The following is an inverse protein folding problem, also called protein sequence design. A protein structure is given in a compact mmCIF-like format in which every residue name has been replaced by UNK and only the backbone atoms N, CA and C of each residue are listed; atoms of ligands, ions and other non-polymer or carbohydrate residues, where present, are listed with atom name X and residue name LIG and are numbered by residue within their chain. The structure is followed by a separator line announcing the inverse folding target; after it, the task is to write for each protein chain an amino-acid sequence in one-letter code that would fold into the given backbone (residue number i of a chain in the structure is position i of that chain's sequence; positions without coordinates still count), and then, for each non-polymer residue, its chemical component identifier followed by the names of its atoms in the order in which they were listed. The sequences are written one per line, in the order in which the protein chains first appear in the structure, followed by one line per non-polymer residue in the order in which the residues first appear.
data_IF_154053256411
#
_entry.id   IF_154053256411
#
_cell.length_a   1.000
_cell.length_b   1.000
_cell.length_c   1.000
_cell.angle_alpha   90.00
_cell.angle_beta   90.00
_cell.angle_gamma   90.00
#
_symmetry.space_group_name_H-M   'P 1'
#
loop_
_entity.id
_entity.type
_entity.pdbx_description
1 polymer ?
#
# COMPACT_ATOMS: atom_id res chain seq x y z
N UNK A 1 4.46 -15.40 8.26
CA UNK A 1 4.82 -14.58 6.97
C UNK A 1 5.89 -13.41 7.40
N UNK A 2 5.64 -12.72 8.90
CA UNK A 2 6.71 -11.50 9.61
C UNK A 2 7.75 -12.16 9.31
N UNK A 3 7.99 -13.38 10.38
CA UNK A 3 9.31 -14.15 10.57
C UNK A 3 10.13 -14.65 9.60
N UNK A 4 9.86 -14.76 8.54
CA UNK A 4 10.69 -15.04 7.25
C UNK A 4 11.27 -13.85 6.19
N UNK A 5 10.90 -12.55 6.85
CA UNK A 5 11.10 -11.47 6.30
C UNK A 5 12.50 -10.36 6.44
N UNK A 6 12.84 -10.72 7.99
CA UNK A 6 13.77 -9.98 8.69
C UNK A 6 13.62 -8.77 9.12
N UNK A 7 11.76 -8.68 9.07
CA UNK A 7 11.59 -7.38 9.40
C UNK A 7 11.10 -7.39 10.78
N UNK A 8 10.98 -8.39 11.55
CA UNK A 8 11.03 -8.24 12.88
C UNK A 8 12.44 -8.10 13.37
N UNK A 9 13.27 -8.80 12.85
CA UNK A 9 14.63 -8.40 13.44
C UNK A 9 15.60 -6.82 13.34
N UNK A 10 14.71 -5.98 12.68
CA UNK A 10 14.93 -4.27 12.62
C UNK A 10 13.73 -4.04 13.57
N UNK A 11 14.83 -2.97 14.35
CA UNK A 11 14.54 -2.31 15.82
C UNK A 11 13.15 -1.35 15.34
N UNK A 12 13.34 -0.89 14.07
CA UNK A 12 13.06 0.25 13.75
C UNK A 12 11.36 -0.17 13.28
N UNK A 13 11.45 -1.45 12.24
CA UNK A 13 10.17 -2.16 11.94
C UNK A 13 9.56 -2.90 12.90
N UNK A 14 10.52 -3.40 14.43
CA UNK A 14 9.63 -3.71 15.32
C UNK A 14 8.58 -2.68 16.23
N UNK A 15 9.33 -1.77 16.20
CA UNK A 15 8.72 -0.40 17.01
C UNK A 15 7.19 -0.01 15.99
N UNK A 16 7.63 0.38 14.83
CA UNK A 16 5.92 0.00 13.93
C UNK A 16 5.07 -0.63 14.34
N UNK A 17 5.12 -1.91 13.84
CA UNK A 17 4.60 -2.86 14.13
C UNK A 17 3.99 -2.86 15.56
N UNK A 18 4.84 -2.62 16.72
CA UNK A 18 4.24 -2.70 17.73
C UNK A 18 3.21 -1.36 18.14
N UNK A 19 3.60 -0.66 17.55
CA UNK A 19 2.89 0.36 17.97
C UNK A 19 1.11 0.62 17.51
N UNK A 20 1.30 0.02 15.92
CA UNK A 20 0.27 -0.36 15.16
C UNK A 20 -0.69 -1.52 15.50
N UNK A 21 -0.34 -2.28 16.92
CA UNK A 21 -0.55 -3.20 17.07
C UNK A 21 -1.23 -2.59 18.63
N UNK A 22 -0.71 -1.58 19.30
CA UNK A 22 -1.51 -1.16 20.48
C UNK A 22 -2.62 -0.43 20.06
N UNK A 23 -2.61 0.45 18.51
CA UNK A 23 -3.46 1.04 18.40
C UNK A 23 -4.89 0.64 17.89
N UNK A 24 -4.77 -0.70 17.09
CA UNK A 24 -5.49 -1.56 17.06
C UNK A 24 -6.31 -2.05 18.15
N UNK A 25 -6.46 -1.89 19.12
CA UNK A 25 -7.23 -2.18 20.11
C UNK A 25 -8.64 -1.18 20.71
N UNK A 26 -7.62 0.35 20.24
CA UNK A 26 -8.57 1.55 20.54
C UNK A 26 -9.21 2.32 19.08
N UNK A 27 -8.98 1.31 18.23
CA UNK A 27 -9.50 2.02 16.74
C UNK A 27 -8.21 3.15 16.44
N UNK A 28 -8.66 3.27 14.93
CA UNK A 28 -7.56 4.77 14.27
C UNK A 28 -8.96 5.57 14.61
N UNK A 29 -8.03 6.73 14.74
CA UNK A 29 -8.82 8.06 13.92
C UNK A 29 -8.05 8.15 12.35
N UNK A 30 -8.67 8.80 11.27
CA UNK A 30 -8.26 9.04 10.34
C UNK A 30 -6.76 9.27 10.28
N UNK A 31 -6.42 10.58 10.67
CA UNK A 31 -5.09 10.65 11.02
C UNK A 31 -3.97 9.50 10.90
N UNK A 32 -4.28 8.77 12.22
CA UNK A 32 -3.68 7.65 12.65
C UNK A 32 -4.05 6.38 11.51
N UNK A 33 -5.18 6.28 10.97
CA UNK A 33 -5.30 5.09 9.61
C UNK A 33 -4.87 5.66 8.52
N UNK A 34 -4.34 6.36 8.15
CA UNK A 34 -3.71 6.64 6.81
C UNK A 34 -1.66 6.89 7.11
N UNK A 35 -1.46 7.32 8.55
CA UNK A 35 -0.11 7.01 9.01
C UNK A 35 0.17 5.47 9.28
N UNK A 36 -0.41 4.90 9.34
CA UNK A 36 -0.48 3.50 9.93
C UNK A 36 -0.24 2.44 8.62
N UNK A 37 -0.82 3.35 7.37
CA UNK A 37 -1.10 2.38 6.12
C UNK A 37 0.24 3.25 5.79
N UNK A 38 0.95 4.39 5.86
CA UNK A 38 2.16 4.55 5.55
C UNK A 38 3.51 3.73 6.13
N UNK A 39 3.15 3.65 7.16
CA UNK A 39 4.14 2.71 8.08
C UNK A 39 4.23 1.09 7.30
N UNK A 40 2.84 0.42 7.09
CA UNK A 40 3.19 -0.92 5.98
C UNK A 40 3.58 -0.57 5.29
N UNK A 41 3.57 0.49 4.20
CA UNK A 41 4.30 0.62 2.79
C UNK A 41 6.02 0.96 2.78
N UNK A 42 6.80 1.55 4.22
CA UNK A 42 7.48 1.61 4.74
C UNK A 42 7.64 0.45 4.97
N UNK A 43 7.08 -0.50 5.63
CA UNK A 43 7.94 -1.91 5.61
C UNK A 43 7.83 -2.69 4.31
N UNK A 44 7.35 -2.70 3.56
CA UNK A 44 7.07 -3.11 1.95
C UNK A 44 8.06 -2.62 1.29
N UNK A 45 9.33 -1.93 1.87
CA UNK A 45 10.44 -0.92 0.95
C UNK A 45 10.26 0.03 0.27
N UNK A 46 8.91 0.59 0.46
CA UNK A 46 8.64 1.74 -0.24
C UNK A 46 9.35 2.90 0.79
N UNK A 47 9.59 3.79 -0.01
CA UNK A 47 10.39 5.25 0.81
C UNK A 47 9.28 5.81 1.76
N UNK A 48 9.79 6.32 2.82
CA UNK A 48 9.45 6.80 4.47
C UNK A 48 8.37 7.96 3.83
N UNK A 49 7.19 8.29 3.89
CA UNK A 49 5.75 9.07 4.03
C UNK A 49 4.81 8.79 2.78
N UNK A 50 5.54 7.56 2.10
CA UNK A 50 4.76 6.87 1.06
C UNK A 50 2.92 6.66 1.10
N UNK A 51 2.17 7.35 0.60
CA UNK A 51 0.90 7.52 0.71
C UNK A 51 0.16 6.44 -0.36
N UNK A 52 0.97 6.07 -1.59
CA UNK A 52 0.19 4.99 -1.77
C UNK A 52 0.97 4.13 -2.86
N UNK A 53 0.77 3.11 -2.74
CA UNK A 53 1.18 2.32 -3.71
C UNK A 53 0.78 1.51 -5.04
N UNK A 54 1.45 0.74 -5.57
CA UNK A 54 1.50 -0.05 -6.67
C UNK A 54 1.98 -1.41 -7.03
N UNK A 55 0.75 -2.65 -6.82
CA UNK A 55 0.95 -4.12 -6.84
C UNK A 55 1.18 -4.57 -8.20
N UNK A 56 1.78 -5.48 -8.54
CA UNK A 56 1.31 -6.50 -9.61
C UNK A 56 1.12 -7.96 -9.18
N UNK A 57 -0.15 -8.55 -9.37
CA UNK A 57 -0.86 -9.46 -8.86
C UNK A 57 -1.16 -10.32 -9.57
N UNK A 58 -0.63 -11.97 -9.91
CA UNK A 58 0.44 -12.32 -8.16
C UNK A 58 1.97 -11.91 -8.24
N UNK A 59 2.75 -11.87 -10.03
CA UNK A 59 3.81 -11.39 -9.89
C UNK A 59 3.87 -10.67 -11.44
N UNK A 60 5.16 -10.28 -11.68
CA UNK A 60 5.28 -9.45 -12.99
C UNK A 60 5.67 -10.26 -14.32
N UNK A 61 6.21 -11.57 -13.86
CA UNK A 61 6.45 -12.77 -14.81
C UNK A 61 4.64 -13.62 -15.25
N UNK A 62 3.71 -13.77 -14.61
CA UNK A 62 2.45 -13.97 -14.85
C UNK A 62 1.54 -13.31 -13.88
N UNK A 63 1.34 -11.86 -14.63
CA UNK A 63 0.33 -10.92 -14.33
C UNK A 63 -1.01 -11.07 -14.29
N UNK A 64 -1.97 -11.34 -13.34
CA UNK A 64 -3.17 -11.25 -13.71
C UNK A 64 -3.65 -9.80 -13.63
N UNK A 65 -3.56 -9.29 -12.09
CA UNK A 65 -4.32 -7.19 -12.10
C UNK A 65 -3.02 -6.81 -11.78
N UNK A 66 -3.12 -5.35 -11.84
CA UNK A 66 -2.35 -4.09 -11.53
C UNK A 66 -3.26 -3.65 -10.13
N UNK A 67 -2.62 -3.29 -9.44
CA UNK A 67 -3.80 -2.76 -8.20
C UNK A 67 -2.42 -1.72 -7.90
N UNK A 68 -3.60 -0.85 -7.57
CA UNK A 68 -3.29 1.11 -6.77
C UNK A 68 -3.89 0.95 -5.30
N UNK A 69 -3.20 1.03 -4.30
CA UNK A 69 -4.01 1.90 -3.25
C UNK A 69 -3.32 3.09 -2.54
N UNK A 70 -4.24 3.76 -2.05
CA UNK A 70 -3.80 4.81 -1.17
C UNK A 70 -4.50 5.17 0.00
N UNK A 71 -4.14 5.94 0.55
CA UNK A 71 -4.65 6.83 1.99
C UNK A 71 -4.69 8.22 2.24
N UNK A 72 -5.33 8.69 2.06
CA UNK A 72 -5.55 10.31 2.09
C UNK A 72 -6.46 10.67 3.01
N UNK A 73 -6.08 11.68 3.96
CA UNK A 73 -6.78 11.89 4.71
C UNK A 73 -8.34 11.65 5.19
N UNK A 74 -7.42 10.23 6.07
CA UNK A 74 -8.85 9.20 6.41
C UNK A 74 -9.36 8.18 5.49
N UNK A 75 -9.07 8.92 4.13
CA UNK A 75 -9.93 7.63 3.30
C UNK A 75 -8.72 7.05 2.22
N UNK A 76 -8.83 5.87 2.68
CA UNK A 76 -8.48 4.49 1.99
C UNK A 76 -8.91 4.47 0.61
N UNK A 77 -8.57 4.75 -0.14
CA UNK A 77 -8.85 4.38 -1.79
C UNK A 77 -8.26 2.56 -2.25
N UNK A 78 -8.58 2.33 -3.28
CA UNK A 78 -8.25 0.69 -4.26
C UNK A 78 -8.56 0.76 -5.56
N UNK A 79 -7.66 0.26 -6.37
CA UNK A 79 -8.14 0.47 -7.75
C UNK A 79 -7.67 -0.79 -7.80
N UNK A 80 -8.43 -1.49 -9.10
CA UNK A 80 -7.60 -3.13 -9.52
C UNK A 80 -8.21 -2.82 -10.97
N UNK A 81 -6.75 -2.92 -12.02
CA UNK A 81 -7.27 -3.29 -13.30
C UNK A 81 -7.11 -4.85 -13.54
N UNK A 82 -7.66 -5.78 -13.90
CA UNK A 82 -7.83 -6.71 -14.69
C UNK A 82 -7.96 -6.88 -15.93
N UNK A 83 -7.45 -8.25 -16.27
CA UNK A 83 -7.24 -8.04 -18.06
C UNK A 83 -6.84 -9.52 -18.35
N UNK A 84 -7.15 -10.17 -19.49
CA UNK A 84 -6.58 -11.34 -19.46
C UNK A 84 -5.08 -11.59 -19.93
N UNK A 85 -4.85 -10.26 -20.25
CA UNK A 85 -3.53 -9.75 -21.11
C UNK A 85 -3.10 -8.52 -20.78
N UNK A 86 -2.31 -8.74 -19.98
CA UNK A 86 -1.25 -7.47 -18.98
C UNK A 86 0.22 -7.20 -19.80
N UNK A 87 0.20 -7.08 -20.94
CA UNK A 87 1.54 -7.04 -21.79
C UNK A 87 2.58 -5.71 -21.52
N UNK A 88 1.63 -4.85 -21.13
CA UNK A 88 2.51 -3.41 -20.72
C UNK A 88 1.95 -3.18 -19.18
N UNK A 89 2.96 -3.63 -18.28
CA UNK A 89 2.48 -3.42 -17.05
C UNK A 89 3.20 -1.74 -16.29
N UNK A 90 3.48 -1.31 -17.51
CA UNK A 90 3.86 0.03 -16.83
C UNK A 90 2.85 1.11 -17.57
N UNK A 91 2.48 0.94 -18.38
CA UNK A 91 0.90 1.83 -19.02
C UNK A 91 -0.39 1.69 -17.91
N UNK A 92 -0.35 -0.33 -17.63
CA UNK A 92 -1.67 -0.51 -16.59
C UNK A 92 -1.02 0.02 -15.40
N UNK A 93 0.02 0.32 -14.75
CA UNK A 93 0.46 1.07 -13.40
C UNK A 93 -0.16 2.43 -13.67
N UNK A 94 0.37 3.71 -14.86
CA UNK A 94 0.09 4.73 -14.86
C UNK A 94 -1.49 4.45 -14.81
N UNK A 95 -2.36 3.96 -15.34
CA UNK A 95 -3.93 3.84 -15.46
C UNK A 95 -4.08 3.71 -14.07
N UNK A 96 -3.68 2.87 -13.41
CA UNK A 96 -4.59 2.27 -11.92
C UNK A 96 -3.76 3.59 -10.96
N UNK A 97 -2.60 4.23 -11.23
CA UNK A 97 -2.39 5.48 -10.50
C UNK A 97 -3.32 6.16 -11.05
N UNK A 98 -3.30 7.00 -12.03
CA UNK A 98 -4.37 8.00 -12.36
C UNK A 98 -5.81 7.93 -12.13
N UNK A 99 -6.40 6.58 -12.19
CA UNK A 99 -7.65 6.52 -11.50
C UNK A 99 -7.64 6.45 -9.98
N UNK A 100 -6.60 6.11 -9.71
CA UNK A 100 -6.40 6.22 -7.84
C UNK A 100 -6.24 7.51 -7.42
N UNK A 101 -5.55 8.45 -8.04
CA UNK A 101 -5.78 10.07 -7.82
C UNK A 101 -7.20 10.76 -8.42
N UNK A 102 -7.81 10.14 -9.54
CA UNK A 102 -9.09 10.92 -9.65
C UNK A 102 -9.86 10.83 -8.17
N UNK A 103 -9.73 8.91 -7.87
CA UNK A 103 -10.10 8.81 -6.63
C UNK A 103 -10.27 9.11 -5.64
N UNK A 104 -9.07 10.16 -5.18
CA UNK A 104 -9.00 10.67 -3.92
C UNK A 104 -9.00 12.47 -3.95
N UNK A 105 -9.81 12.77 -5.13
CA UNK A 105 -9.72 13.97 -5.45
C UNK A 105 -8.66 15.14 -5.21
N UNK A 106 -7.85 14.37 -6.24
CA UNK A 106 -6.84 15.52 -6.14
C UNK A 106 -7.02 16.95 -6.56
N UNK A 107 -6.64 17.82 -5.65
CA UNK A 107 -6.67 19.40 -5.68
C UNK A 107 -5.24 19.74 -5.61
#
# INVERSE_FOLDING_TARGET
MAEQSGLLDDPGSRAKIAAAREQLVDGFDDEQACATFSDLLELQGLPDDSHQTVNIVPSREDPQAVSGQSCIAGTYTSVALHSDSLEDLDAAGVRVLTALTAATGGR
#
